data_IF_699164172178
#
_entry.id   IF_699164172178
#
_cell.length_a   1.000
_cell.length_b   1.000
_cell.length_c   1.000
_cell.angle_alpha   90.00
_cell.angle_beta   90.00
_cell.angle_gamma   90.00
#
_symmetry.space_group_name_H-M   'P 1'
#
loop_
_entity.id
_entity.type
_entity.pdbx_description
1 polymer ?
#
# COMPACT_ATOMS: atom_id res chain seq x y z
N UNK A 1 -19.59 6.60 -3.08
CA UNK A 1 -19.45 4.99 -2.30
C UNK A 1 -19.29 4.41 -4.30
N UNK A 2 -17.71 3.93 -4.35
CA UNK A 2 -17.96 3.66 -6.06
C UNK A 2 -17.11 2.34 -6.04
N UNK A 3 -17.78 1.26 -6.40
CA UNK A 3 -17.11 -0.24 -6.31
C UNK A 3 -16.17 -0.49 -7.27
N UNK A 4 -15.39 -1.35 -6.78
CA UNK A 4 -14.72 -2.12 -7.07
C UNK A 4 -14.82 -3.47 -7.70
N UNK A 5 -14.91 -3.31 -8.66
CA UNK A 5 -15.37 -4.90 -9.16
C UNK A 5 -14.31 -5.48 -9.39
N UNK A 6 -14.79 -6.59 -8.53
CA UNK A 6 -13.82 -7.93 -8.32
C UNK A 6 -14.43 -8.89 -8.08
N UNK A 7 -15.62 -9.56 -9.16
CA UNK A 7 -16.06 -10.56 -8.32
C UNK A 7 -15.87 -11.82 -9.38
N UNK A 8 -14.31 -11.09 -9.99
CA UNK A 8 -14.09 -12.76 -11.01
C UNK A 8 -12.87 -13.01 -11.57
N UNK A 9 -11.55 -12.31 -11.19
CA UNK A 9 -10.71 -12.05 -12.09
C UNK A 9 -9.72 -13.06 -10.60
N UNK A 10 -9.76 -14.15 -11.02
CA UNK A 10 -9.07 -15.50 -10.42
C UNK A 10 -8.67 -15.86 -9.02
N UNK A 11 -9.05 -16.13 -7.99
CA UNK A 11 -9.22 -16.70 -6.48
C UNK A 11 -7.63 -17.24 -6.63
N UNK A 12 -6.92 -18.10 -7.33
CA UNK A 12 -5.52 -18.24 -6.93
C UNK A 12 -4.63 -17.17 -7.28
N UNK A 13 -4.33 -16.30 -8.50
CA UNK A 13 -3.76 -14.89 -8.52
C UNK A 13 -4.11 -14.11 -7.26
N UNK A 14 -5.07 -13.66 -6.71
CA UNK A 14 -5.38 -12.68 -5.60
C UNK A 14 -5.01 -13.21 -4.15
N UNK A 15 -4.66 -14.62 -4.23
CA UNK A 15 -4.23 -14.94 -3.10
C UNK A 15 -2.81 -15.48 -2.91
N UNK A 16 -1.86 -15.47 -3.46
CA UNK A 16 -0.43 -15.08 -3.87
C UNK A 16 -0.65 -13.43 -3.23
N UNK A 17 -0.92 -12.92 -4.60
CA UNK A 17 -0.64 -11.30 -4.25
C UNK A 17 -1.49 -10.91 -2.79
N UNK A 18 -2.15 -11.05 -2.19
CA UNK A 18 -2.71 -10.75 -0.83
C UNK A 18 -1.90 -11.31 0.22
N UNK A 19 -1.10 -12.05 -0.18
CA UNK A 19 0.22 -12.72 0.75
C UNK A 19 1.07 -12.17 0.55
N UNK A 20 1.58 -11.68 -0.69
CA UNK A 20 2.78 -11.15 -0.81
C UNK A 20 2.72 -9.32 -0.53
N UNK A 21 1.50 -8.85 -0.10
CA UNK A 21 1.51 -7.57 0.23
C UNK A 21 1.44 -7.70 1.85
N UNK A 22 0.99 -8.69 2.48
CA UNK A 22 0.79 -9.12 3.80
C UNK A 22 2.48 -9.64 4.35
N UNK A 23 3.12 -10.15 3.72
CA UNK A 23 4.56 -10.40 4.27
C UNK A 23 5.46 -9.18 3.95
N UNK A 24 4.51 -8.21 3.09
CA UNK A 24 5.61 -6.99 2.72
C UNK A 24 5.42 -6.01 4.02
N UNK A 25 3.88 -6.11 4.14
CA UNK A 25 3.13 -4.87 5.82
C UNK A 25 4.38 -5.71 6.56
N UNK A 26 4.38 -6.91 6.73
CA UNK A 26 4.87 -7.64 7.74
C UNK A 26 6.48 -7.12 8.35
N UNK A 27 7.06 -7.35 6.63
CA UNK A 27 8.62 -6.54 6.95
C UNK A 27 8.71 -5.19 6.98
N UNK A 28 7.62 -4.29 6.50
CA UNK A 28 7.67 -2.78 6.64
C UNK A 28 7.20 -2.47 8.69
N UNK A 29 6.54 -3.67 9.12
CA UNK A 29 6.23 -3.40 10.43
C UNK A 29 7.50 -3.92 11.45
N UNK A 30 8.55 -4.49 11.22
CA UNK A 30 9.85 -4.71 11.49
C UNK A 30 10.62 -3.73 11.17
N UNK A 31 10.38 -2.93 10.16
CA UNK A 31 11.49 -1.90 9.71
C UNK A 31 10.62 -0.98 9.42
N UNK A 32 10.22 -0.22 9.94
CA UNK A 32 9.44 1.08 9.48
C UNK A 32 10.53 1.99 8.79
N UNK A 33 11.89 2.30 9.15
CA UNK A 33 12.57 3.14 8.66
C UNK A 33 13.14 2.80 7.19
N UNK A 34 12.50 1.76 6.41
CA UNK A 34 12.70 1.25 5.10
C UNK A 34 11.70 2.04 4.36
N UNK A 35 10.86 2.27 4.44
CA UNK A 35 10.16 3.77 3.94
C UNK A 35 11.29 4.91 3.57
N UNK A 36 10.46 5.49 2.22
CA UNK A 36 10.72 6.88 2.34
C UNK A 36 10.07 7.70 2.88
N UNK A 37 10.20 8.73 3.96
CA UNK A 37 9.56 9.38 4.39
C UNK A 37 8.95 10.75 4.06
N UNK A 38 7.62 11.05 3.96
CA UNK A 38 7.16 11.97 2.88
C UNK A 38 6.41 13.12 3.38
N UNK A 39 7.73 14.28 3.87
CA UNK A 39 7.37 15.31 4.16
C UNK A 39 6.65 16.23 3.36
N UNK A 40 6.71 15.67 1.65
CA UNK A 40 6.13 16.10 0.93
C UNK A 40 4.38 16.21 0.97
N UNK A 41 4.29 15.25 1.68
CA UNK A 41 2.39 14.92 1.94
C UNK A 41 2.51 15.51 3.03
N UNK A 42 2.86 15.46 4.10
CA UNK A 42 2.76 16.24 5.59
C UNK A 42 4.16 16.22 6.40
N UNK A 43 3.75 17.72 7.41
CA UNK A 43 5.00 17.74 8.21
C UNK A 43 4.43 17.48 9.87
N UNK A 44 2.91 17.47 9.89
CA UNK A 44 2.15 17.33 11.06
C UNK A 44 2.27 16.28 11.89
N UNK A 45 2.81 15.10 10.89
CA UNK A 45 2.97 13.24 11.45
C UNK A 45 3.83 12.76 10.32
N UNK A 46 4.62 12.13 11.05
CA UNK A 46 5.14 10.81 10.26
C UNK A 46 4.44 10.32 9.20
N UNK A 47 4.87 10.33 8.19
CA UNK A 47 4.62 9.72 6.74
C UNK A 47 5.50 8.90 6.25
N UNK A 48 5.39 7.74 6.04
CA UNK A 48 6.42 6.40 4.89
C UNK A 48 5.47 6.81 4.02
N UNK A 49 6.57 5.86 3.18
CA UNK A 49 6.08 5.09 1.64
C UNK A 49 6.86 4.56 1.53
N UNK A 50 6.63 3.18 1.03
CA UNK A 50 7.12 2.12 0.27
C UNK A 50 6.69 1.47 -1.06
N UNK A 51 7.48 1.39 -1.78
CA UNK A 51 7.12 0.88 -3.53
C UNK A 51 7.46 -0.47 -3.71
N UNK A 52 6.30 -1.54 -3.39
CA UNK A 52 6.36 -2.73 -3.71
C UNK A 52 5.60 -3.53 -5.18
N UNK A 53 6.52 -4.01 -6.06
CA UNK A 53 5.72 -4.48 -7.36
C UNK A 53 4.95 -3.22 -8.69
N UNK A 54 4.06 -3.38 -8.20
CA UNK A 54 2.56 -2.40 -8.69
C UNK A 54 2.00 -1.40 -7.45
N UNK A 55 2.50 -1.39 -6.13
CA UNK A 55 1.58 -1.03 -5.12
C UNK A 55 2.59 0.25 -4.06
N UNK A 56 1.86 1.12 -4.12
CA UNK A 56 3.31 2.00 -2.75
C UNK A 56 2.06 2.21 -1.37
N UNK A 57 2.17 1.33 -0.53
CA UNK A 57 2.25 0.86 1.06
C UNK A 57 2.48 2.29 1.55
N UNK A 58 1.75 3.23 1.77
CA UNK A 58 2.09 4.51 2.68
C UNK A 58 1.25 3.90 4.25
N UNK A 59 2.16 5.11 5.12
CA UNK A 59 1.94 4.21 6.51
C UNK A 59 2.87 5.15 7.19
N UNK A 60 2.60 5.17 8.67
CA UNK A 60 2.92 5.94 10.12
C UNK A 60 3.50 4.82 10.75
N UNK A 61 4.83 5.33 11.09
CA UNK A 61 5.31 4.24 12.20
C UNK A 61 4.87 4.66 13.57
N UNK A 62 4.80 4.06 14.71
CA UNK A 62 4.28 4.06 15.86
C UNK A 62 5.54 3.29 16.29
N UNK A 63 5.62 3.18 18.05
CA UNK A 63 6.57 2.20 19.06
C UNK A 63 6.52 0.88 19.01
N UNK A 64 5.43 0.04 18.70
CA UNK A 64 4.94 -0.75 18.10
C UNK A 64 4.52 -1.45 17.23
N UNK A 65 4.28 -0.84 16.38
CA UNK A 65 3.50 -1.50 15.31
C UNK A 65 3.58 -0.07 13.91
N UNK A 66 2.99 -0.45 12.80
CA UNK A 66 2.81 0.66 11.64
C UNK A 66 1.69 0.55 11.67
N UNK A 67 0.93 2.03 11.54
CA UNK A 67 -0.38 2.10 10.63
C UNK A 67 -0.32 2.53 9.47
N UNK A 68 -1.06 1.21 8.67
CA UNK A 68 -1.75 0.87 7.18
C UNK A 68 -2.38 2.65 6.92
N UNK A 69 -2.05 3.44 6.13
CA UNK A 69 -2.96 4.68 5.80
C UNK A 69 -3.54 4.02 4.13
N UNK A 70 -2.77 3.85 3.76
CA UNK A 70 -3.38 3.81 2.19
C UNK A 70 -2.48 2.72 1.02
N UNK A 71 -2.84 2.06 0.21
CA UNK A 71 -2.73 1.13 -0.67
C UNK A 71 -2.77 1.46 -1.86
N UNK A 72 -1.55 2.48 -3.05
CA UNK A 72 -2.36 2.92 -4.23
C UNK A 72 -1.47 2.19 -5.07
N UNK A 73 -2.48 1.26 -6.00
CA UNK A 73 -2.02 0.70 -7.02
C UNK A 73 -1.28 1.82 -8.37
N UNK A 74 0.07 1.46 -8.88
CA UNK A 74 0.66 2.55 -9.86
C UNK A 74 -0.20 2.89 -11.20
N UNK A 75 -0.97 2.07 -11.76
CA UNK A 75 -1.98 1.99 -12.61
C UNK A 75 -3.53 2.80 -12.13
N UNK A 76 -3.49 3.23 -11.53
CA UNK A 76 -4.38 4.36 -11.38
C UNK A 76 -4.87 5.19 -12.01
N UNK A 77 -4.44 4.73 -13.94
CA UNK A 77 -5.33 5.77 -14.83
C UNK A 77 -6.13 5.37 -14.83
N UNK A 78 -7.37 6.54 -14.83
CA UNK A 78 -9.12 6.68 -14.99
C UNK A 78 -8.20 6.01 -16.36
N UNK A 79 -8.73 4.84 -17.18
CA UNK A 79 -8.69 4.95 -18.65
C UNK A 79 -9.77 5.23 -19.42
N UNK A 80 -9.72 6.04 -19.52
CA UNK A 80 -10.39 7.35 -20.36
C UNK A 80 -11.98 6.28 -20.86
N UNK A 81 -13.36 6.70 -19.87
CA UNK A 81 -14.14 6.35 -20.59
C UNK A 81 -14.47 6.62 -22.09
N UNK A 82 -14.24 6.02 -23.19
CA UNK A 82 -14.75 6.69 -24.22
C UNK A 82 -16.28 7.03 -24.59
#
# INVERSE_FOLDING_TARGET
>A
MRHFSSERFGKVRTKRYLKDLKDRMGFLARNPDKGKKREDITTNWDCYSYFEGRHTVFYQPHNDHIMIIDLLHQGMEPSNHL
#
